data_IF_817666321607
#
_entry.id   IF_817666321607
#
_cell.length_a   1.000
_cell.length_b   1.000
_cell.length_c   1.000
_cell.angle_alpha   90.00
_cell.angle_beta   90.00
_cell.angle_gamma   90.00
#
_symmetry.space_group_name_H-M   'P 1'
#
loop_
_entity.id
_entity.type
_entity.pdbx_description
1 polymer ?
#
# COMPACT_ATOMS: atom_id res chain seq x y z
N UNK A 1 5.70 2.11 23.65
CA UNK A 1 4.06 1.70 23.24
C UNK A 1 3.88 1.45 21.80
N UNK A 2 4.25 0.43 21.24
CA UNK A 2 3.58 0.78 19.52
C UNK A 2 2.43 0.71 19.05
N UNK A 3 1.86 2.00 18.41
CA UNK A 3 0.75 1.52 18.01
C UNK A 3 0.45 1.27 17.03
N UNK A 4 -0.18 0.01 17.14
CA UNK A 4 -0.70 -1.19 15.75
C UNK A 4 -1.65 -0.52 15.32
N UNK A 5 -1.56 -0.84 13.56
CA UNK A 5 -3.41 -0.49 13.36
C UNK A 5 -3.53 -1.91 13.08
N UNK A 6 -5.14 -1.44 13.30
CA UNK A 6 -6.31 -2.29 13.66
C UNK A 6 -7.23 -2.26 12.66
N UNK A 7 -8.19 -3.08 12.76
CA UNK A 7 -9.27 -3.32 11.66
C UNK A 7 -10.26 -2.10 12.35
N UNK A 8 -10.34 -2.19 13.94
CA UNK A 8 -11.09 -1.11 14.87
C UNK A 8 -10.99 0.45 13.83
N UNK A 9 -9.72 0.15 13.33
CA UNK A 9 -9.58 1.89 12.36
C UNK A 9 -9.99 2.20 11.58
N UNK A 10 -11.12 1.13 10.68
CA UNK A 10 -11.51 1.17 9.77
C UNK A 10 -10.78 0.80 8.45
N UNK A 11 -9.89 0.35 8.78
CA UNK A 11 -8.44 -0.03 7.29
C UNK A 11 -9.04 -1.79 7.12
N UNK A 12 -9.10 -2.03 6.09
CA UNK A 12 -9.45 -3.55 5.63
C UNK A 12 -8.06 -4.02 5.62
N UNK A 13 -8.11 -5.13 5.98
CA UNK A 13 -6.82 -6.24 6.59
C UNK A 13 -5.73 -6.46 6.07
N UNK A 14 -6.00 -6.54 4.41
CA UNK A 14 -5.15 -6.51 3.42
C UNK A 14 -4.16 -5.52 3.64
N UNK A 15 -4.75 -4.25 3.28
CA UNK A 15 -3.95 -2.74 4.38
C UNK A 15 -3.09 -2.94 5.43
N UNK A 16 -3.51 -3.13 6.60
CA UNK A 16 -2.87 -3.34 7.34
C UNK A 16 -1.37 -3.51 7.47
N UNK A 17 -0.75 -4.73 7.06
CA UNK A 17 0.40 -4.96 7.27
C UNK A 17 1.40 -3.98 6.41
N UNK A 18 0.97 -3.94 5.18
CA UNK A 18 1.23 -2.57 4.52
C UNK A 18 1.55 -1.34 5.14
N UNK A 19 0.15 -0.46 5.63
CA UNK A 19 0.65 0.41 6.92
C UNK A 19 1.65 0.38 7.90
N UNK A 20 1.61 -0.15 8.41
CA UNK A 20 2.78 -0.73 9.87
C UNK A 20 3.83 -1.23 9.31
N UNK A 21 4.51 -1.51 8.06
CA UNK A 21 5.41 -1.56 7.89
C UNK A 21 5.80 -0.41 7.16
N UNK A 22 5.14 0.62 6.32
CA UNK A 22 5.31 1.27 5.34
C UNK A 22 5.51 2.52 5.98
N UNK A 23 4.46 3.20 6.31
CA UNK A 23 4.23 4.40 7.56
C UNK A 23 5.71 4.95 8.36
N UNK A 24 6.23 4.05 8.78
CA UNK A 24 7.36 4.14 9.99
C UNK A 24 8.53 4.61 9.09
N UNK A 25 8.93 3.26 7.97
CA UNK A 25 9.89 3.69 7.28
C UNK A 25 9.94 5.20 6.35
N UNK A 26 8.77 5.48 5.72
CA UNK A 26 8.24 7.06 5.25
C UNK A 26 9.06 8.21 6.81
N UNK A 27 8.42 8.00 7.64
CA UNK A 27 8.74 8.91 9.24
C UNK A 27 7.11 9.22 8.90
N UNK A 28 6.19 8.71 8.66
CA UNK A 28 4.90 8.77 8.97
C UNK A 28 4.31 8.41 10.04
N UNK A 29 3.40 9.15 10.61
CA UNK A 29 3.00 8.16 11.91
C UNK A 29 1.92 7.87 11.60
N UNK A 30 1.87 6.39 12.29
CA UNK A 30 0.62 4.97 12.38
C UNK A 30 -0.73 5.67 12.61
N UNK A 31 -0.79 6.99 13.42
CA UNK A 31 -1.97 7.36 13.87
C UNK A 31 -2.57 7.87 12.66
N UNK A 32 -1.92 8.72 11.61
CA UNK A 32 -2.54 8.98 10.49
C UNK A 32 -3.14 8.51 9.85
N UNK A 33 -4.67 7.43 10.66
CA UNK A 33 -5.69 7.02 9.78
C UNK A 33 -6.59 8.07 9.03
N UNK A 34 -5.97 8.99 8.74
CA UNK A 34 -6.53 10.08 7.33
C UNK A 34 -6.38 9.98 6.22
N UNK A 35 -7.24 9.10 6.31
CA UNK A 35 -7.63 8.73 4.05
C UNK A 35 -8.84 9.48 3.81
N UNK A 36 -9.01 10.52 4.54
CA UNK A 36 -10.02 11.87 4.42
C UNK A 36 -9.45 12.93 3.42
N UNK A 37 -7.80 12.86 3.08
CA UNK A 37 -7.53 14.39 2.44
C UNK A 37 -7.30 13.11 1.11
N UNK A 38 -7.31 11.90 0.44
CA UNK A 38 -7.53 11.31 -0.96
C UNK A 38 -8.54 11.65 -1.13
N UNK A 39 -8.40 11.97 -2.33
CA UNK A 39 -9.16 12.66 -3.77
C UNK A 39 -9.82 11.56 -4.28
N UNK A 40 -10.70 11.10 -3.55
CA UNK A 40 -12.25 10.00 -3.59
C UNK A 40 -11.97 9.01 -2.45
N UNK A 41 -11.83 9.18 -0.82
CA UNK A 41 -12.36 8.48 -0.14
C UNK A 41 -12.52 6.79 0.26
N UNK A 42 -11.35 5.92 -1.20
CA UNK A 42 -11.11 4.89 -0.77
C UNK A 42 -9.85 4.45 -0.34
N UNK A 43 -9.89 3.24 0.36
CA UNK A 43 -8.51 2.90 0.93
C UNK A 43 -7.42 2.25 0.02
N UNK A 44 -8.15 1.85 -1.16
CA UNK A 44 -6.87 1.66 -2.26
C UNK A 44 -6.33 2.93 -3.25
N UNK A 45 -6.61 3.62 -2.63
CA UNK A 45 -6.44 5.16 -3.30
C UNK A 45 -4.88 5.43 -2.39
N UNK A 46 -5.33 5.30 -0.84
CA UNK A 46 -3.95 5.81 -0.36
C UNK A 46 -3.36 4.65 -0.14
N UNK A 47 -3.52 3.38 -0.37
CA UNK A 47 -2.30 2.12 -0.62
C UNK A 47 -1.40 2.37 -1.55
N UNK A 48 -2.07 2.65 -2.54
CA UNK A 48 -1.23 3.31 -4.26
C UNK A 48 -0.39 4.48 -3.81
N UNK A 49 -0.29 5.37 -3.26
CA UNK A 49 -0.05 6.59 -2.65
C UNK A 49 1.52 6.17 -1.77
N UNK A 50 1.37 5.20 -1.02
CA UNK A 50 1.95 4.95 0.24
C UNK A 50 2.79 3.98 -0.76
N UNK A 51 2.64 3.27 -1.60
CA UNK A 51 3.31 2.27 -2.43
C UNK A 51 4.35 3.14 -3.21
N UNK A 52 3.94 4.47 -3.99
CA UNK A 52 4.21 5.23 -4.81
C UNK A 52 5.38 6.06 -3.92
N UNK A 53 5.02 6.56 -2.84
CA UNK A 53 6.36 7.01 -1.97
C UNK A 53 7.37 5.95 -1.50
N UNK A 54 6.85 4.70 -1.47
CA UNK A 54 8.29 3.59 -1.16
C UNK A 54 8.89 3.79 -2.36
N UNK A 55 8.33 3.50 -3.33
CA UNK A 55 8.75 3.70 -4.85
C UNK A 55 10.19 4.53 -5.15
N UNK A 56 9.45 6.24 -4.88
CA UNK A 56 9.90 6.67 -4.77
C UNK A 56 10.99 7.70 -4.30
N UNK A 57 11.47 6.91 -2.87
CA UNK A 57 12.15 6.68 -1.68
C UNK A 57 13.15 5.75 -1.48
N UNK A 58 12.84 4.95 -2.38
CA UNK A 58 14.09 3.42 -2.63
C UNK A 58 13.78 2.41 -0.77
N UNK A 59 12.88 2.70 -0.39
CA UNK A 59 12.31 2.24 0.32
C UNK A 59 11.36 0.88 -0.12
N UNK A 60 11.86 -0.18 1.02
CA UNK A 60 11.53 -1.75 0.58
C UNK A 60 10.29 -1.90 1.60
N UNK A 61 9.74 -3.08 0.96
CA UNK A 61 8.65 -3.64 2.18
C UNK A 61 8.22 -5.10 1.96
N UNK A 62 8.06 -5.47 3.15
CA UNK A 62 8.63 -6.86 3.02
C UNK A 62 7.19 -7.79 1.95
N UNK A 63 7.28 -8.55 1.63
CA UNK A 63 6.26 -9.85 1.27
C UNK A 63 4.67 -10.22 1.57
N UNK A 64 5.22 -10.68 2.94
CA UNK A 64 4.42 -10.50 3.89
C UNK A 64 3.55 -8.74 4.00
N UNK A 65 3.55 -8.58 3.72
CA UNK A 65 2.97 -6.97 3.61
C UNK A 65 2.34 -6.64 2.19
N UNK A 66 3.10 -7.48 1.14
CA UNK A 66 2.82 -6.90 -0.05
C UNK A 66 1.63 -8.10 -0.92
N UNK A 67 1.23 -8.73 -0.56
CA UNK A 67 0.82 -9.82 -0.68
C UNK A 67 -0.36 -9.90 -0.83
N UNK A 68 -1.13 -9.71 0.34
CA UNK A 68 -2.41 -8.99 0.54
C UNK A 68 -3.11 -8.07 -0.44
N UNK A 69 -2.24 -6.80 -0.53
CA UNK A 69 -2.53 -6.07 -1.22
C UNK A 69 -2.69 -6.39 -2.74
N UNK A 70 -2.22 -7.37 -3.34
CA UNK A 70 -1.38 -7.35 -4.59
C UNK A 70 -3.12 -8.24 -4.67
N UNK A 71 -3.00 -9.19 -3.83
CA UNK A 71 -4.32 -10.52 -3.91
C UNK A 71 -5.33 -9.37 -3.94
N UNK A 72 -6.03 -8.52 -3.35
CA UNK A 72 -7.19 -7.77 -3.61
C UNK A 72 -7.54 -6.64 -4.67
N UNK A 73 -5.92 -6.44 -4.69
CA UNK A 73 -5.90 -5.61 -6.45
C UNK A 73 -6.23 -6.05 -7.42
N UNK A 74 -5.94 -7.66 -7.65
CA UNK A 74 -5.79 -8.57 -8.74
C UNK A 74 -7.60 -9.22 -8.93
N UNK A 75 -8.26 -9.62 -7.71
CA UNK A 75 -9.87 -9.60 -7.60
C UNK A 75 -10.04 -8.76 -8.41
N UNK A 76 -10.41 -7.35 -8.36
CA UNK A 76 -10.99 -5.82 -8.97
C UNK A 76 -10.24 -5.21 -9.84
N UNK A 77 -9.14 -6.27 -10.79
CA UNK A 77 -9.00 -5.88 -11.87
C UNK A 77 -9.94 -5.53 -13.14
N UNK A 78 -10.92 -6.36 -13.39
CA UNK A 78 -11.92 -5.54 -13.93
C UNK A 78 -13.10 -5.02 -13.58
N UNK A 79 -12.59 -4.62 -12.68
CA UNK A 79 -13.37 -3.78 -12.10
C UNK A 79 -14.59 -2.65 -13.06
N UNK A 80 -15.63 -2.18 -13.03
CA UNK A 80 -16.27 -1.51 -13.88
C UNK A 80 -16.31 0.20 -13.53
N UNK A 81 -15.71 0.30 -12.84
CA UNK A 81 -15.11 1.92 -12.72
C UNK A 81 -13.61 2.05 -13.12
N UNK A 82 -13.42 2.53 -13.80
CA UNK A 82 -12.10 2.81 -14.49
C UNK A 82 -10.95 3.44 -13.70
N UNK A 83 -11.93 4.28 -12.61
CA UNK A 83 -10.70 4.85 -12.01
C UNK A 83 -10.08 4.08 -10.57
N UNK A 84 -11.05 3.01 -9.97
CA UNK A 84 -10.32 1.87 -9.66
C UNK A 84 -9.51 0.78 -10.53
N UNK A 85 -9.74 0.53 -11.60
CA UNK A 85 -8.99 -0.24 -11.90
C UNK A 85 -7.68 0.64 -12.26
N UNK A 86 -7.48 1.91 -12.64
CA UNK A 86 -6.52 2.54 -12.64
C UNK A 86 -5.50 2.61 -11.63
N UNK A 87 -6.09 2.82 -10.40
CA UNK A 87 -5.18 2.64 -9.20
C UNK A 87 -4.88 1.16 -8.78
N UNK A 88 -5.49 0.26 -9.37
CA UNK A 88 -4.90 -1.36 -9.38
C UNK A 88 -3.99 -1.30 -10.35
N UNK A 89 -3.91 -1.25 -11.21
CA UNK A 89 -2.71 -1.06 -12.19
C UNK A 89 -1.56 -0.10 -11.71
N UNK A 90 -1.96 0.52 -10.71
CA UNK A 90 -0.60 1.48 -10.47
C UNK A 90 0.02 0.49 -9.06
N UNK A 91 -0.80 0.10 -8.15
CA UNK A 91 -0.62 -0.38 -7.20
C UNK A 91 0.54 -1.80 -7.64
N UNK A 92 -0.34 -2.75 -8.80
CA UNK A 92 0.73 -3.57 -9.40
C UNK A 92 2.31 -3.69 -9.52
N UNK A 93 1.77 -2.33 -10.58
CA UNK A 93 3.44 -1.86 -10.71
C UNK A 93 4.49 -1.72 -9.96
N UNK A 94 3.86 -0.96 -8.60
CA UNK A 94 4.67 -0.44 -7.86
C UNK A 94 5.21 -1.03 -6.47
N UNK A 95 4.08 -2.27 -6.51
CA UNK A 95 5.09 -3.59 -6.20
C UNK A 95 5.71 -4.16 -6.68
N UNK A 96 5.72 -4.44 -8.04
CA UNK A 96 6.41 -4.69 -8.73
C UNK A 96 8.21 -4.16 -8.65
N UNK A 97 8.19 -3.12 -9.12
CA UNK A 97 9.52 -2.18 -8.59
C UNK A 97 10.13 -2.34 -7.36
N UNK A 98 9.23 -2.14 -6.16
CA UNK A 98 9.81 -2.64 -4.88
C UNK A 98 10.31 -4.27 -5.23
N UNK A 99 9.93 -5.25 -5.46
CA UNK A 99 10.47 -6.26 -5.53
C UNK A 99 11.70 -6.12 -6.45
N UNK A 100 11.60 -5.55 -7.86
CA UNK A 100 12.61 -5.86 -8.67
C UNK A 100 14.05 -5.37 -7.96
N UNK A 101 13.94 -4.17 -6.76
CA UNK A 101 14.97 -3.42 -6.43
C UNK A 101 15.54 -4.33 -5.62
N UNK A 102 14.76 -5.26 -4.17
CA UNK A 102 14.89 -6.40 -3.54
C UNK A 102 15.68 -7.47 -3.87
N UNK A 103 15.49 -7.52 -5.08
CA UNK A 103 16.39 -8.59 -5.85
C UNK A 103 17.50 -8.04 -6.53
N UNK A 104 17.94 -6.99 -6.78
CA UNK A 104 19.27 -5.90 -7.08
C UNK A 104 20.10 -6.38 -5.75
N UNK A 105 19.32 -5.87 -4.62
CA UNK A 105 20.08 -5.53 -3.39
C UNK A 105 20.85 -6.66 -2.53
N UNK A 106 20.20 -7.78 -3.31
CA UNK A 106 20.88 -9.30 -2.64
C UNK A 106 21.86 -10.56 -3.17
N UNK A 107 22.54 -9.45 -4.27
CA UNK A 107 24.02 -10.17 -5.14
C UNK A 107 25.16 -9.28 -4.65
#
# INVERSE_FOLDING_TARGET
MGMKITREDGIEEEYVLLLEEALPKLGLPLSSNRLDEFRGGEQFIGAADVLRMCVERGIDVTEEALVPVEEDTILFADDPWETARHYYAQIVGHIAVIRARRAVGTT
#
